data_IF_971184847678
#
_entry.id   IF_971184847678
#
_cell.length_a   1.000
_cell.length_b   1.000
_cell.length_c   1.000
_cell.angle_alpha   90.00
_cell.angle_beta   90.00
_cell.angle_gamma   90.00
#
_symmetry.space_group_name_H-M   'P 1'
#
loop_
_entity.id
_entity.type
_entity.pdbx_description
1 polymer ?
#
# COMPACT_ATOMS: atom_id res chain seq x y z
N UNK A 1 17.53 28.93 5.42
CA UNK A 1 18.03 27.92 4.38
C UNK A 1 17.22 27.06 5.47
N UNK A 2 16.46 26.48 4.52
CA UNK A 2 15.76 25.32 4.85
C UNK A 2 16.52 24.01 4.88
N UNK A 3 16.46 22.83 6.09
CA UNK A 3 17.12 21.66 6.58
C UNK A 3 17.01 20.94 5.51
N UNK A 4 17.80 20.48 4.95
CA UNK A 4 17.41 18.70 4.04
C UNK A 4 16.51 18.09 4.43
N UNK A 5 16.08 17.86 5.43
CA UNK A 5 15.23 16.94 6.57
C UNK A 5 13.85 17.55 5.73
N UNK A 6 13.65 18.86 6.09
CA UNK A 6 12.47 19.54 5.35
C UNK A 6 12.12 19.40 4.22
N UNK A 7 13.25 19.45 3.37
CA UNK A 7 12.95 19.80 1.86
C UNK A 7 12.79 18.11 1.58
N UNK A 8 13.41 17.39 2.07
CA UNK A 8 13.03 15.81 1.86
C UNK A 8 11.25 15.86 2.55
N UNK A 9 11.00 16.02 3.47
CA UNK A 9 9.61 15.88 4.01
C UNK A 9 8.89 16.49 3.35
N UNK A 10 8.90 17.58 2.52
CA UNK A 10 8.21 18.29 1.72
C UNK A 10 8.08 17.30 0.31
N UNK A 11 8.95 16.94 0.03
CA UNK A 11 8.99 16.03 -1.56
C UNK A 11 8.25 14.78 -1.09
N UNK A 12 8.42 14.32 -0.12
CA UNK A 12 7.78 12.96 0.21
C UNK A 12 6.16 13.24 0.17
N UNK A 13 5.68 14.20 0.64
CA UNK A 13 4.14 15.06 1.02
C UNK A 13 3.89 15.08 -0.69
N UNK A 14 4.40 16.01 -1.05
CA UNK A 14 4.36 16.53 -2.87
C UNK A 14 3.66 15.04 -3.70
N UNK A 15 4.91 13.78 -3.31
CA UNK A 15 4.64 12.89 -4.21
C UNK A 15 3.35 11.75 -3.61
N UNK A 16 3.19 12.01 -2.12
CA UNK A 16 1.75 11.29 -2.11
C UNK A 16 0.90 11.90 -2.72
N UNK A 17 0.72 13.65 -2.45
CA UNK A 17 -0.72 13.97 -2.69
C UNK A 17 -0.93 13.37 -4.81
N UNK A 18 0.11 13.51 -5.18
CA UNK A 18 0.23 13.21 -6.83
C UNK A 18 -0.23 11.71 -7.13
N UNK A 19 0.52 10.83 -6.36
CA UNK A 19 0.06 9.54 -6.54
C UNK A 19 -0.51 8.92 -5.34
N UNK A 20 -1.58 9.18 -4.76
CA UNK A 20 -2.44 8.58 -4.16
C UNK A 20 -3.56 8.41 -5.03
N UNK A 21 -4.70 7.63 -4.62
CA UNK A 21 -5.74 6.84 -5.30
C UNK A 21 -6.68 7.19 -4.28
N UNK A 22 -7.91 6.91 -4.01
CA UNK A 22 -8.97 7.23 -3.56
C UNK A 22 -9.12 5.75 -3.12
N UNK A 23 -9.74 5.02 -1.80
CA UNK A 23 -10.21 4.12 -1.64
C UNK A 23 -10.81 3.47 -0.40
N UNK A 24 -11.17 2.59 0.00
CA UNK A 24 -12.20 2.07 0.76
C UNK A 24 -11.70 1.25 1.84
N UNK A 25 -11.27 1.65 3.12
CA UNK A 25 -10.63 0.89 4.38
C UNK A 25 -12.30 0.09 4.81
N UNK A 26 -12.07 -1.31 4.96
CA UNK A 26 -12.74 -2.28 6.15
C UNK A 26 -11.77 -3.10 6.45
N UNK A 27 -12.13 -2.90 7.92
CA UNK A 27 -11.59 -3.46 9.20
C UNK A 27 -12.12 -4.84 9.32
N UNK A 28 -12.91 -5.04 8.90
CA UNK A 28 -13.61 -6.51 7.98
C UNK A 28 -14.57 -6.65 7.20
N UNK A 29 -15.11 -7.53 6.60
CA UNK A 29 -15.89 -7.48 5.48
C UNK A 29 -17.43 -6.83 5.78
N UNK A 30 -17.72 -6.95 7.15
CA UNK A 30 -18.91 -6.15 7.28
C UNK A 30 -19.05 -4.86 8.44
N UNK A 31 -17.63 -4.03 7.99
CA UNK A 31 -17.45 -3.55 8.92
C UNK A 31 -17.90 -1.69 7.73
N UNK A 32 -18.57 -0.81 8.61
CA UNK A 32 -18.61 0.77 7.71
C UNK A 32 -17.27 0.96 7.04
N UNK A 33 -17.14 1.43 5.77
CA UNK A 33 -15.98 1.24 4.84
C UNK A 33 -15.54 3.01 5.49
N UNK A 34 -14.23 3.20 5.42
CA UNK A 34 -14.09 4.20 5.67
C UNK A 34 -13.25 4.73 4.69
N UNK A 35 -13.71 5.78 4.12
CA UNK A 35 -12.96 6.28 2.83
C UNK A 35 -11.39 6.64 2.74
N UNK A 36 -10.42 6.90 2.43
CA UNK A 36 -9.31 7.05 2.50
C UNK A 36 -8.46 7.38 1.27
N UNK A 37 -7.10 7.78 1.39
CA UNK A 37 -6.16 7.27 0.36
C UNK A 37 -5.11 6.79 0.24
N UNK A 38 -4.59 6.16 -0.53
CA UNK A 38 -3.75 5.48 -0.46
C UNK A 38 -2.97 5.44 -1.81
N UNK A 39 -1.14 5.44 -1.39
CA UNK A 39 -0.63 5.21 -2.59
C UNK A 39 -0.24 3.74 -2.91
N UNK A 40 -0.49 3.04 -3.76
CA UNK A 40 -0.42 1.84 -4.22
C UNK A 40 1.98 1.55 -4.75
N UNK A 41 2.43 1.04 -3.93
CA UNK A 41 4.32 1.09 -4.20
C UNK A 41 4.25 -0.40 -4.63
N UNK A 42 5.13 -0.83 -5.90
CA UNK A 42 5.06 -2.02 -6.23
C UNK A 42 6.73 -2.45 -6.15
N UNK A 43 7.55 -2.74 -5.21
CA UNK A 43 8.89 -2.94 -5.20
C UNK A 43 9.52 -4.02 -6.10
N UNK A 44 9.79 -4.02 -7.17
CA UNK A 44 10.42 -5.05 -7.75
C UNK A 44 12.08 -5.18 -6.89
N UNK A 45 12.09 -6.07 -6.08
CA UNK A 45 13.31 -6.75 -5.50
C UNK A 45 14.55 -7.16 -6.62
N UNK A 46 15.09 -6.41 -6.88
CA UNK A 46 17.02 -5.91 -8.01
C UNK A 46 17.51 -6.71 -7.18
N UNK A 47 17.57 -7.71 -6.34
CA UNK A 47 18.70 -8.79 -5.96
C UNK A 47 18.54 -9.99 -7.30
N UNK A 48 18.92 -9.68 -8.13
CA UNK A 48 19.86 -10.23 -8.86
C UNK A 48 21.14 -10.17 -9.54
N UNK A 49 22.39 -9.31 -8.98
CA UNK A 49 23.46 -9.86 -9.42
C UNK A 49 23.46 -10.88 -9.70
N UNK A 50 24.01 -10.41 -10.94
CA UNK A 50 24.97 -10.92 -11.81
C UNK A 50 26.29 -11.61 -10.96
N UNK A 51 25.96 -12.99 -10.74
CA UNK A 51 27.16 -13.67 -10.71
C UNK A 51 26.52 -15.39 -11.36
N UNK A 52 27.32 -15.41 -12.37
CA UNK A 52 26.53 -16.63 -12.97
C UNK A 52 27.69 -17.57 -11.95
N UNK A 53 26.99 -18.41 -11.28
CA UNK A 53 27.58 -19.63 -10.57
C UNK A 53 26.91 -20.56 -10.40
N UNK A 54 27.29 -20.83 -11.65
CA UNK A 54 27.52 -22.43 -12.58
C UNK A 54 27.24 -23.26 -11.40
N UNK A 55 25.93 -23.94 -11.43
CA UNK A 55 25.04 -25.27 -11.31
C UNK A 55 23.36 -24.76 -11.33
N UNK A 56 23.20 -25.84 -11.88
CA UNK A 56 21.80 -26.01 -12.85
C UNK A 56 20.44 -25.86 -11.60
N UNK A 57 19.41 -25.62 -12.46
CA UNK A 57 18.05 -25.42 -12.00
C UNK A 57 17.60 -24.54 -10.85
N UNK A 58 17.12 -23.38 -10.76
CA UNK A 58 15.94 -23.17 -10.72
C UNK A 58 15.40 -21.91 -11.08
N UNK A 59 14.45 -21.17 -11.69
CA UNK A 59 13.90 -20.11 -12.33
C UNK A 59 12.89 -19.51 -10.48
N UNK A 60 13.24 -19.16 -9.57
CA UNK A 60 12.42 -19.01 -8.52
C UNK A 60 11.70 -17.44 -9.50
N UNK A 61 10.59 -17.83 -9.14
CA UNK A 61 9.95 -16.99 -9.61
C UNK A 61 9.36 -15.74 -8.75
N UNK A 62 10.28 -14.55 -8.87
CA UNK A 62 10.16 -13.84 -7.61
C UNK A 62 8.68 -13.05 -8.04
N UNK A 63 7.46 -12.81 -6.84
CA UNK A 63 6.59 -12.36 -6.48
C UNK A 63 6.52 -11.20 -6.45
N UNK A 64 6.58 -10.58 -6.97
CA UNK A 64 6.45 -8.48 -6.36
C UNK A 64 5.35 -8.65 -4.97
N UNK A 65 5.92 -8.33 -4.23
CA UNK A 65 4.56 -8.16 -2.86
C UNK A 65 4.00 -6.85 -3.29
N UNK A 66 2.74 -6.18 -3.32
CA UNK A 66 2.76 -5.07 -3.27
C UNK A 66 2.58 -4.35 -1.84
N UNK A 67 2.72 -3.31 -2.06
CA UNK A 67 2.89 -2.29 -0.55
C UNK A 67 1.94 -0.81 -0.67
N UNK A 68 1.34 -0.80 0.42
CA UNK A 68 0.07 0.42 0.69
C UNK A 68 0.85 1.48 1.46
N UNK A 69 0.80 2.70 1.00
CA UNK A 69 1.92 3.47 1.80
C UNK A 69 0.67 4.56 2.23
N UNK A 70 0.08 4.99 3.01
CA UNK A 70 -1.03 5.78 4.10
C UNK A 70 -0.21 6.88 4.20
N UNK A 71 -0.27 8.28 4.58
CA UNK A 71 -0.20 9.63 5.09
C UNK A 71 -0.69 9.23 6.69
N UNK A 72 0.37 9.18 7.41
CA UNK A 72 0.02 9.40 9.06
C UNK A 72 -1.05 10.46 9.10
N UNK A 73 -0.83 11.42 8.86
CA UNK A 73 -1.50 12.68 9.20
C UNK A 73 -3.23 12.73 8.50
N UNK A 74 -3.48 11.96 7.44
CA UNK A 74 -4.65 11.83 7.03
C UNK A 74 -5.74 10.36 7.58
N UNK A 75 -4.67 9.34 8.27
CA UNK A 75 -4.88 8.89 9.11
C UNK A 75 -5.58 8.90 10.19
N UNK A 76 -4.73 9.57 10.93
CA UNK A 76 -5.05 10.69 12.41
C UNK A 76 -6.20 11.92 12.13
N UNK A 77 -6.12 12.04 11.45
CA UNK A 77 -7.57 13.13 11.07
C UNK A 77 -8.96 12.27 10.47
N UNK A 78 -8.85 10.62 10.10
CA UNK A 78 -10.01 10.33 9.79
C UNK A 78 -10.32 9.27 10.77
N UNK A 79 -9.31 9.39 11.85
CA UNK A 79 -9.27 8.79 13.48
C UNK A 79 -9.50 7.16 13.13
N UNK A 80 -8.25 6.71 12.33
CA UNK A 80 -8.51 5.46 11.26
C UNK A 80 -7.23 4.68 12.38
N UNK A 81 -7.47 3.39 12.10
CA UNK A 81 -6.54 2.55 12.83
C UNK A 81 -6.78 1.39 12.13
N UNK A 82 -5.42 1.19 10.90
CA UNK A 82 -5.42 0.10 9.83
C UNK A 82 -4.67 -1.06 11.20
N UNK A 83 -5.66 -2.13 10.77
CA UNK A 83 -5.30 -3.31 11.20
C UNK A 83 -5.14 -4.41 10.42
N UNK A 84 -3.95 -5.54 10.48
CA UNK A 84 -3.93 -7.06 9.71
C UNK A 84 -5.17 -7.41 9.81
N UNK A 85 -5.35 -8.24 8.60
CA UNK A 85 -6.29 -8.65 8.31
C UNK A 85 -7.37 -7.83 7.47
N UNK A 86 -7.66 -6.39 7.56
CA UNK A 86 -8.26 -5.20 6.69
C UNK A 86 -8.09 -5.44 5.74
N UNK A 87 -9.07 -4.56 5.13
CA UNK A 87 -9.36 -4.93 3.47
C UNK A 87 -9.25 -3.17 3.12
N UNK A 88 -8.40 -3.07 1.69
CA UNK A 88 -8.37 -1.90 1.34
C UNK A 88 -8.62 -2.14 -0.71
N UNK A 89 -10.21 -1.34 -0.78
CA UNK A 89 -10.85 -1.56 -1.66
C UNK A 89 -10.30 -0.43 -2.63
N UNK A 90 -9.52 -0.62 -3.62
CA UNK A 90 -9.35 0.57 -4.25
C UNK A 90 -10.43 0.54 -6.27
N UNK A 91 -10.54 0.18 -6.34
CA UNK A 91 -11.33 -0.24 -7.60
C UNK A 91 -12.19 -1.28 -7.55
N UNK A 92 -12.92 -1.95 -8.57
CA UNK A 92 -13.81 -2.96 -9.25
C UNK A 92 -12.85 -3.91 -9.32
N UNK A 93 -12.86 -5.10 -8.59
CA UNK A 93 -11.59 -5.74 -8.75
C UNK A 93 -10.88 -6.00 -8.38
N UNK A 94 -10.16 -4.78 -7.55
CA UNK A 94 -9.15 -4.88 -6.95
C UNK A 94 -9.17 -4.25 -5.56
N UNK A 95 -9.02 -5.18 -4.90
CA UNK A 95 -8.54 -4.71 -3.56
C UNK A 95 -7.32 -5.40 -3.03
N UNK A 96 -7.17 -4.68 -1.59
CA UNK A 96 -5.84 -5.84 -0.93
C UNK A 96 -5.95 -5.90 0.82
N UNK A 97 -5.73 -7.26 1.00
CA UNK A 97 -5.89 -7.57 2.37
C UNK A 97 -4.29 -6.80 3.30
N UNK A 98 -4.21 -6.28 3.98
CA UNK A 98 -3.45 -6.01 4.95
C UNK A 98 -2.88 -6.76 5.78
N UNK A 99 -1.89 -7.49 5.28
CA UNK A 99 -0.70 -8.57 6.18
C UNK A 99 -0.15 -8.03 7.49
N UNK A 100 1.21 -7.32 6.95
CA UNK A 100 1.92 -6.56 7.66
C UNK A 100 2.32 -5.80 7.75
N UNK A 101 2.39 -4.55 8.90
CA UNK A 101 3.09 -3.20 8.90
C UNK A 101 4.53 -2.88 8.80
N UNK A 102 4.77 -2.52 8.48
CA UNK A 102 6.39 -1.75 8.48
C UNK A 102 6.53 -0.96 9.45
N UNK A 103 7.95 -1.47 9.80
CA UNK A 103 7.99 0.26 10.93
C UNK A 103 7.86 1.54 10.47
N UNK A 104 6.60 2.28 11.36
CA UNK A 104 6.54 3.36 11.02
C UNK A 104 7.28 4.81 10.71
N UNK A 105 7.53 5.16 9.80
CA UNK A 105 8.42 6.44 9.22
C UNK A 105 7.57 7.96 10.02
N UNK A 106 8.28 8.75 9.84
CA UNK A 106 7.99 10.30 10.71
C UNK A 106 6.67 10.41 10.06
N UNK A 107 6.37 10.26 8.32
CA UNK A 107 5.36 10.95 7.45
C UNK A 107 4.37 10.07 6.96
N UNK A 108 4.93 8.16 6.73
CA UNK A 108 4.14 7.17 6.11
C UNK A 108 3.78 6.12 7.15
N UNK A 109 2.46 5.34 6.85
CA UNK A 109 2.73 4.19 7.40
C UNK A 109 2.34 3.00 6.19
N UNK A 110 3.55 2.22 5.81
CA UNK A 110 3.55 1.09 4.81
C UNK A 110 3.29 -0.33 5.25
N UNK A 111 2.37 -0.44 4.38
CA UNK A 111 1.89 -2.46 4.70
C UNK A 111 2.05 -2.96 3.84
N UNK A 112 2.63 -4.33 3.96
CA UNK A 112 2.62 -5.13 2.88
C UNK A 112 1.46 -5.65 2.91
N UNK A 113 0.67 -6.00 1.30
CA UNK A 113 -0.52 -6.33 1.48
C UNK A 113 -0.38 -7.43 0.15
N UNK A 114 -1.58 -8.22 0.47
CA UNK A 114 -1.80 -9.33 -0.45
C UNK A 114 -3.07 -9.32 -1.37
N UNK A 115 -3.08 -8.64 -2.77
CA UNK A 115 -4.09 -8.64 -3.52
C UNK A 115 -4.81 -9.81 -3.22
N UNK A 116 -6.24 -9.10 -3.40
CA UNK A 116 -7.55 -10.46 -3.25
C UNK A 116 -8.06 -11.22 -4.55
N UNK A 117 -8.53 -12.57 -4.71
CA UNK A 117 -8.88 -12.63 -6.20
C UNK A 117 -10.35 -12.16 -6.86
N UNK A 118 -10.44 -11.63 -7.88
CA UNK A 118 -11.47 -11.13 -8.47
C UNK A 118 -12.79 -11.61 -7.77
N UNK A 119 -12.97 -12.65 -7.48
CA UNK A 119 -14.07 -12.98 -7.13
C UNK A 119 -14.77 -12.51 -5.80
N UNK A 120 -13.86 -12.09 -4.57
CA UNK A 120 -13.81 -11.31 -3.60
C UNK A 120 -13.70 -9.94 -3.48
N UNK A 121 -12.75 -9.90 -4.64
CA UNK A 121 -12.90 -7.89 -4.54
C UNK A 121 -14.09 -7.18 -5.53
N UNK A 122 -14.83 -8.42 -6.14
CA UNK A 122 -16.32 -7.74 -6.54
C UNK A 122 -17.34 -7.49 -6.17
N UNK A 123 -17.60 -8.19 -4.67
CA UNK A 123 -18.97 -7.59 -3.72
C UNK A 123 -18.52 -6.97 -3.55
N UNK A 124 -17.14 -5.80 -2.87
CA UNK A 124 -16.64 -4.95 -2.10
C UNK A 124 -17.30 -3.56 -2.46
N UNK A 125 -17.51 -2.27 -1.53
CA UNK A 125 -17.68 -1.56 -1.71
C UNK A 125 -16.43 -0.40 -1.96
N UNK A 126 -16.48 -0.10 -3.51
CA UNK A 126 -15.47 0.55 -4.23
C UNK A 126 -15.74 2.19 -3.94
N UNK A 127 -14.56 3.21 -4.02
CA UNK A 127 -14.78 4.59 -4.15
C UNK A 127 -15.59 5.08 -4.85
N UNK A 128 -16.95 5.84 -5.12
CA UNK A 128 -17.46 6.24 -6.28
C UNK A 128 -16.29 7.32 -7.07
N UNK A 129 -16.43 6.79 -8.29
CA UNK A 129 -15.14 7.52 -9.10
C UNK A 129 -15.71 8.98 -9.71
N UNK A 130 -14.80 9.68 -9.07
CA UNK A 130 -14.96 11.11 -8.92
C UNK A 130 -14.66 11.77 -10.37
#
# INVERSE_FOLDING_TARGET
MRSIRQIQRKARRDLHERAKVAALYLANPNAVPVALTVRIHQTIDPTGMDTPTKSGSMVERRVPIPRLVFLIEELEALAVVLRRGGIVSVEAGEAYELDNSEPRDDLTQTWAVTPLDQEYSAGLPVPAVL
#
